data_IF_952736299305
#
_entry.id   IF_952736299305
#
_cell.length_a   1.000
_cell.length_b   1.000
_cell.length_c   1.000
_cell.angle_alpha   90.00
_cell.angle_beta   90.00
_cell.angle_gamma   90.00
#
_symmetry.space_group_name_H-M   'P 1'
#
loop_
_entity.id
_entity.type
_entity.pdbx_description
1 polymer ?
#
# COMPACT_ATOMS: atom_id res chain seq x y z
N UNK A 1 16.45 -18.14 -7.31
CA UNK A 1 16.00 -17.37 -6.33
C UNK A 1 14.67 -18.31 -5.68
N UNK A 2 14.83 -18.45 -3.65
CA UNK A 2 13.56 -18.88 -3.44
C UNK A 2 12.08 -18.57 -3.21
N UNK A 3 11.82 -19.52 -3.62
CA UNK A 3 10.19 -19.25 -3.16
C UNK A 3 9.83 -19.23 -1.92
N UNK A 4 9.33 -18.80 -0.82
CA UNK A 4 9.11 -18.66 0.24
C UNK A 4 8.37 -20.11 0.59
N UNK A 5 7.87 -20.88 -0.34
CA UNK A 5 6.64 -22.00 -0.42
C UNK A 5 7.78 -23.14 0.39
N UNK A 6 9.19 -23.19 0.18
CA UNK A 6 10.38 -23.93 1.04
C UNK A 6 10.48 -23.97 2.63
N UNK A 7 9.57 -22.71 3.09
CA UNK A 7 9.70 -22.71 4.36
C UNK A 7 8.50 -23.30 4.94
N UNK A 8 7.74 -24.08 4.11
CA UNK A 8 6.80 -24.68 5.07
C UNK A 8 6.96 -26.38 4.64
N UNK A 9 7.82 -26.69 4.87
CA UNK A 9 8.37 -28.15 4.42
C UNK A 9 8.41 -29.44 5.75
N UNK A 10 8.31 -30.21 5.26
CA UNK A 10 7.12 -30.82 6.59
C UNK A 10 8.79 -31.35 7.93
N UNK A 11 8.79 -31.19 8.74
CA UNK A 11 9.86 -31.14 9.94
C UNK A 11 9.06 -31.15 11.14
N UNK A 12 8.87 -32.62 11.63
CA UNK A 12 8.43 -32.44 13.03
C UNK A 12 8.48 -31.75 14.28
N UNK A 13 9.82 -31.33 13.98
CA UNK A 13 10.60 -30.60 15.05
C UNK A 13 10.15 -29.09 15.01
N UNK A 14 9.78 -29.12 13.61
CA UNK A 14 9.48 -27.14 13.41
C UNK A 14 7.50 -27.61 13.63
N UNK A 15 7.00 -28.42 13.50
CA UNK A 15 5.48 -28.59 13.79
C UNK A 15 5.47 -28.79 15.20
N UNK A 16 6.17 -29.19 15.84
CA UNK A 16 6.34 -29.49 17.28
C UNK A 16 6.38 -28.08 18.38
N UNK A 17 7.08 -27.07 17.37
CA UNK A 17 7.20 -25.79 18.05
C UNK A 17 6.34 -25.17 17.20
N UNK A 18 6.06 -24.96 16.27
CA UNK A 18 4.56 -24.23 16.10
C UNK A 18 3.38 -24.27 16.47
N UNK A 19 3.18 -25.25 16.95
CA UNK A 19 2.21 -26.15 17.83
C UNK A 19 2.13 -25.57 19.44
N UNK A 20 3.74 -25.89 19.57
CA UNK A 20 3.82 -25.06 21.30
C UNK A 20 3.74 -23.59 21.00
N UNK A 21 4.02 -22.60 20.22
CA UNK A 21 3.62 -21.21 20.28
C UNK A 21 2.04 -21.24 19.77
N UNK A 22 1.83 -21.84 19.22
CA UNK A 22 0.00 -21.42 18.99
C UNK A 22 -0.60 -21.55 20.01
N UNK A 23 -0.15 -22.90 21.16
CA UNK A 23 -1.23 -23.35 21.95
C UNK A 23 -0.74 -22.07 23.32
N UNK A 24 0.69 -21.56 23.02
CA UNK A 24 0.55 -20.25 24.17
C UNK A 24 0.08 -19.07 23.72
N UNK A 25 -0.47 -18.93 22.21
CA UNK A 25 -1.22 -17.91 21.56
C UNK A 25 -2.92 -18.17 21.77
N UNK A 26 -3.19 -18.95 21.63
CA UNK A 26 -4.15 -20.01 22.61
C UNK A 26 -4.66 -19.05 23.66
N UNK A 27 -3.83 -19.78 24.65
CA UNK A 27 -4.15 -19.36 26.29
C UNK A 27 -3.99 -17.85 26.63
N UNK A 28 -3.03 -17.37 25.35
CA UNK A 28 -3.45 -15.71 25.26
C UNK A 28 -4.20 -14.91 25.13
N UNK A 29 -5.40 -15.43 24.14
CA UNK A 29 -6.49 -15.55 23.72
C UNK A 29 -7.35 -15.75 24.98
N UNK A 30 -7.32 -16.56 25.91
CA UNK A 30 -7.79 -16.74 27.16
C UNK A 30 -8.05 -15.85 27.72
N UNK A 31 -6.20 -15.29 28.17
CA UNK A 31 -6.06 -14.30 28.68
C UNK A 31 -6.77 -12.89 28.70
N UNK A 32 -6.56 -12.85 27.49
CA UNK A 32 -6.99 -11.05 27.05
C UNK A 32 -8.67 -11.13 27.10
N UNK A 33 -9.29 -12.05 26.67
CA UNK A 33 -11.24 -12.13 26.80
C UNK A 33 -11.92 -12.23 28.74
N UNK A 34 -10.78 -13.22 28.88
CA UNK A 34 -11.15 -13.00 30.37
C UNK A 34 -10.37 -12.06 31.31
N UNK A 35 -10.07 -10.70 30.90
CA UNK A 35 -9.15 -9.72 31.13
C UNK A 35 -10.06 -8.38 30.55
N UNK A 36 -11.18 -8.63 29.80
CA UNK A 36 -12.19 -7.73 28.64
C UNK A 36 -11.18 -6.87 27.85
N UNK A 37 -9.86 -7.71 27.70
CA UNK A 37 -9.01 -6.68 26.85
C UNK A 37 -9.55 -7.34 25.31
N UNK A 38 -10.91 -7.17 24.68
CA UNK A 38 -11.37 -8.15 23.96
C UNK A 38 -10.82 -7.50 22.27
N UNK A 39 -10.02 -6.23 22.24
CA UNK A 39 -9.37 -6.08 20.90
C UNK A 39 -8.21 -6.92 20.99
N UNK A 40 -7.12 -7.39 21.99
CA UNK A 40 -6.37 -8.00 21.88
C UNK A 40 -6.61 -9.48 22.04
N UNK A 41 -7.84 -9.70 22.13
CA UNK A 41 -8.63 -11.19 21.98
C UNK A 41 -9.00 -11.76 20.53
N UNK A 42 -9.19 -10.35 20.30
CA UNK A 42 -9.26 -10.69 19.03
C UNK A 42 -8.11 -10.58 17.77
N UNK A 43 -6.97 -9.62 17.82
CA UNK A 43 -6.18 -9.24 17.44
C UNK A 43 -5.33 -10.89 17.35
N UNK A 44 -4.86 -11.67 18.55
CA UNK A 44 -4.31 -12.64 18.60
C UNK A 44 -5.10 -13.58 18.21
N UNK A 45 -6.66 -13.88 18.39
CA UNK A 45 -7.31 -14.86 17.47
C UNK A 45 -7.18 -15.13 16.17
N UNK A 46 -6.46 -14.46 15.32
CA UNK A 46 -6.60 -13.53 14.13
C UNK A 46 -5.22 -14.59 13.93
N UNK A 47 -3.80 -14.32 14.80
CA UNK A 47 -2.79 -14.92 14.48
C UNK A 47 -2.79 -16.78 14.71
N UNK A 48 -3.84 -16.83 15.37
CA UNK A 48 -4.10 -18.49 15.99
C UNK A 48 -4.74 -18.87 14.69
N UNK A 49 -6.00 -18.02 14.15
CA UNK A 49 -6.43 -18.30 12.85
C UNK A 49 -5.20 -18.39 11.75
N UNK A 50 -4.52 -17.78 11.69
CA UNK A 50 -3.17 -18.05 10.83
C UNK A 50 -2.67 -18.84 10.45
N UNK A 51 -2.01 -19.30 11.79
CA UNK A 51 -1.27 -20.18 12.30
C UNK A 51 -1.57 -22.01 11.84
N UNK A 52 -2.91 -22.52 12.07
CA UNK A 52 -3.33 -22.60 12.07
C UNK A 52 -4.36 -23.57 10.43
N UNK A 53 -4.80 -22.27 10.22
CA UNK A 53 -5.14 -22.04 8.31
C UNK A 53 -3.89 -22.93 7.81
N UNK A 54 -3.09 -22.99 7.72
CA UNK A 54 -2.01 -23.60 7.16
C UNK A 54 -2.60 -25.72 7.23
N UNK A 55 -2.41 -25.86 8.48
CA UNK A 55 -2.42 -27.25 8.24
C UNK A 55 -4.02 -27.95 7.90
N UNK A 56 -4.78 -26.94 8.42
CA UNK A 56 -6.36 -27.56 8.06
C UNK A 56 -6.64 -26.88 6.44
N UNK A 57 -5.49 -26.41 5.76
CA UNK A 57 -5.73 -26.14 4.85
C UNK A 57 -5.11 -26.98 3.87
N UNK A 58 -3.78 -27.87 3.89
CA UNK A 58 -3.54 -28.56 3.60
C UNK A 58 -3.70 -29.83 4.14
N UNK A 59 -4.58 -30.10 5.11
CA UNK A 59 -5.59 -31.27 5.81
C UNK A 59 -4.06 -32.13 6.51
N UNK A 60 -2.73 -31.98 6.45
CA UNK A 60 -1.85 -32.36 7.34
C UNK A 60 -1.58 -31.65 8.77
N UNK A 61 -1.10 -31.84 9.91
CA UNK A 61 -0.91 -31.50 11.06
C UNK A 61 0.76 -31.27 11.29
N UNK A 62 1.78 -31.86 10.73
CA UNK A 62 3.11 -31.62 9.93
C UNK A 62 3.02 -30.48 9.36
N UNK A 63 2.32 -30.10 8.17
CA UNK A 63 2.84 -28.94 7.78
C UNK A 63 2.21 -27.69 8.26
N UNK A 64 3.04 -26.79 9.07
CA UNK A 64 2.76 -25.51 10.02
C UNK A 64 3.35 -24.36 9.16
N UNK A 65 3.42 -23.32 9.78
CA UNK A 65 3.86 -22.22 9.30
C UNK A 65 5.65 -22.76 10.39
N UNK A 66 6.80 -21.77 9.99
CA UNK A 66 7.82 -22.28 10.77
C UNK A 66 7.86 -21.52 11.82
N UNK A 67 8.22 -22.19 13.06
CA UNK A 67 7.99 -22.15 14.66
C UNK A 67 8.71 -21.09 14.61
N UNK A 68 10.10 -20.51 14.20
CA UNK A 68 10.89 -19.17 14.49
C UNK A 68 10.18 -18.29 13.92
N UNK A 69 8.97 -18.08 12.68
CA UNK A 69 8.64 -16.98 12.32
C UNK A 69 7.52 -16.58 13.26
N UNK A 70 6.33 -17.73 13.31
CA UNK A 70 5.53 -17.88 14.32
C UNK A 70 5.57 -17.10 15.47
N UNK A 71 6.88 -18.00 16.55
CA UNK A 71 7.18 -17.12 17.55
C UNK A 71 8.03 -16.23 17.56
N UNK A 72 8.60 -15.45 16.62
CA UNK A 72 8.76 -13.76 16.38
C UNK A 72 7.39 -13.22 16.49
N UNK A 73 6.79 -13.50 16.10
CA UNK A 73 5.18 -12.93 15.90
C UNK A 73 4.68 -12.34 17.02
N UNK A 74 4.77 -13.79 17.77
CA UNK A 74 3.92 -14.31 19.28
C UNK A 74 5.20 -13.18 19.94
N UNK A 75 6.10 -12.50 19.75
CA UNK A 75 6.73 -11.96 20.71
C UNK A 75 5.98 -10.66 21.53
N UNK A 76 5.82 -9.53 20.48
CA UNK A 76 4.79 -8.49 20.85
C UNK A 76 3.42 -9.23 21.51
N UNK A 77 2.59 -10.12 21.55
CA UNK A 77 1.40 -10.44 22.18
C UNK A 77 1.92 -11.10 23.74
N UNK A 78 2.90 -12.13 23.79
CA UNK A 78 3.96 -12.09 25.28
C UNK A 78 4.42 -10.44 25.68
N UNK A 79 5.11 -10.08 25.15
CA UNK A 79 5.17 -8.29 25.88
C UNK A 79 3.96 -7.93 26.26
N UNK A 80 3.43 -7.64 25.67
CA UNK A 80 1.35 -7.42 25.88
C UNK A 80 0.81 -7.68 27.26
N UNK A 81 0.46 -9.50 26.79
CA UNK A 81 0.41 -10.16 28.31
C UNK A 81 1.15 -9.71 29.80
N UNK A 82 2.13 -9.04 29.86
CA UNK A 82 3.07 -8.62 30.89
C UNK A 82 2.79 -7.27 30.96
N UNK A 83 2.39 -6.60 30.15
CA UNK A 83 1.70 -5.22 30.36
C UNK A 83 3.06 -3.86 29.43
N UNK A 84 3.99 -5.05 28.85
CA UNK A 84 4.86 -4.45 28.11
C UNK A 84 4.75 -3.18 26.68
N UNK A 85 4.66 -2.36 26.85
CA UNK A 85 5.01 -1.39 25.35
C UNK A 85 3.52 -1.30 24.36
N UNK A 86 2.48 -0.97 25.62
CA UNK A 86 1.48 -1.20 24.94
C UNK A 86 0.66 0.07 23.24
N UNK A 87 1.31 1.16 23.29
CA UNK A 87 1.55 2.18 22.24
C UNK A 87 1.93 1.15 20.72
N UNK A 88 2.82 0.30 20.83
CA UNK A 88 4.11 -0.22 20.29
C UNK A 88 3.10 -1.84 19.94
N UNK A 89 3.23 -2.32 20.77
CA UNK A 89 2.96 -3.72 20.69
C UNK A 89 1.89 -4.02 19.57
N UNK A 90 0.68 -3.38 19.65
CA UNK A 90 -0.50 -3.68 18.49
C UNK A 90 -0.16 -3.56 16.88
N UNK A 91 0.94 -2.74 16.73
CA UNK A 91 1.51 -2.77 15.49
C UNK A 91 2.55 -3.52 15.05
N UNK A 92 3.36 -3.61 16.16
CA UNK A 92 4.13 -4.77 15.61
C UNK A 92 3.68 -6.28 15.49
N UNK A 93 2.26 -6.35 16.28
CA UNK A 93 1.44 -8.02 16.28
C UNK A 93 0.82 -7.63 14.71
N UNK A 94 0.62 -6.58 13.98
CA UNK A 94 -0.27 -6.31 12.73
C UNK A 94 0.87 -6.29 12.01
N UNK A 95 2.15 -5.98 11.59
CA UNK A 95 3.06 -6.15 11.08
C UNK A 95 3.52 -7.82 10.91
N UNK A 96 3.49 -8.48 11.95
CA UNK A 96 3.53 -9.76 11.64
C UNK A 96 2.46 -10.42 11.35
N UNK A 97 1.37 -10.25 11.61
CA UNK A 97 -0.01 -10.38 11.05
C UNK A 97 0.06 -10.39 9.31
N UNK A 98 0.21 -9.38 9.08
CA UNK A 98 0.92 -8.89 7.46
C UNK A 98 1.72 -9.91 7.14
N UNK A 99 2.92 -9.68 7.56
CA UNK A 99 4.08 -11.45 7.42
C UNK A 99 3.93 -12.41 7.35
N UNK A 100 3.02 -12.94 8.15
CA UNK A 100 2.15 -14.75 8.06
C UNK A 100 1.77 -14.83 6.71
N UNK A 101 0.58 -13.77 6.81
CA UNK A 101 -0.05 -13.38 5.40
C UNK A 101 0.72 -13.68 4.38
N UNK A 102 1.81 -12.84 3.67
CA UNK A 102 2.37 -13.08 2.62
C UNK A 102 3.19 -14.66 2.73
N UNK A 103 3.47 -15.00 3.53
CA UNK A 103 4.17 -16.29 3.50
C UNK A 103 3.02 -17.34 3.43
N UNK A 104 2.13 -17.42 4.15
CA UNK A 104 0.81 -17.97 3.74
C UNK A 104 0.17 -17.97 2.42
N UNK A 105 -0.23 -16.77 2.09
CA UNK A 105 -0.33 -16.22 0.37
C UNK A 105 0.47 -17.01 -0.13
N UNK A 106 1.61 -16.96 -0.20
CA UNK A 106 2.89 -17.40 -1.37
C UNK A 106 3.04 -18.86 -0.99
N UNK A 107 3.03 -19.51 0.08
CA UNK A 107 2.66 -20.77 0.33
C UNK A 107 1.82 -21.48 -0.04
N UNK A 108 0.57 -21.36 -0.09
CA UNK A 108 -0.80 -21.47 -0.08
C UNK A 108 -1.53 -21.16 -1.64
N UNK A 109 -1.24 -20.27 -2.41
CA UNK A 109 -1.90 -19.78 -3.41
C UNK A 109 -0.78 -20.06 -4.42
N UNK A 110 -1.35 -19.61 -5.46
CA UNK A 110 -0.29 -19.62 -7.02
C UNK A 110 0.57 -18.31 -7.13
N UNK A 111 0.34 -17.69 -5.88
CA UNK A 111 1.15 -16.43 -5.58
C UNK A 111 2.65 -16.67 -5.54
N UNK A 112 3.31 -15.92 -6.02
CA UNK A 112 5.22 -15.97 -5.47
C UNK A 112 5.76 -14.86 -5.58
N UNK A 113 6.26 -14.33 -4.44
CA UNK A 113 7.26 -13.49 -3.92
C UNK A 113 8.41 -13.29 -3.80
N UNK A 114 9.48 -12.72 -3.73
CA UNK A 114 10.48 -12.33 -3.00
C UNK A 114 10.59 -11.81 -1.65
N UNK A 115 11.48 -12.07 -0.89
CA UNK A 115 11.90 -11.40 0.26
C UNK A 115 11.43 -10.21 0.31
N UNK A 116 12.12 -9.68 -0.90
CA UNK A 116 12.66 -7.76 -0.92
C UNK A 116 10.71 -7.42 -1.37
N UNK A 117 9.87 -8.07 -1.51
CA UNK A 117 8.39 -7.91 -2.36
C UNK A 117 7.76 -7.91 -0.84
N UNK A 118 7.58 -8.90 -0.47
CA UNK A 118 7.19 -9.50 1.06
C UNK A 118 8.06 -8.52 2.00
N UNK A 119 9.13 -7.87 2.17
CA UNK A 119 9.54 -6.97 3.28
C UNK A 119 8.12 -5.68 2.36
N UNK A 120 8.37 -5.08 1.29
CA UNK A 120 7.81 -3.54 0.73
C UNK A 120 6.12 -4.45 1.30
N UNK A 121 5.55 -5.20 0.65
CA UNK A 121 3.87 -5.21 0.87
C UNK A 121 4.27 -5.48 2.77
N UNK A 122 4.77 -5.99 3.46
CA UNK A 122 4.26 -5.84 5.15
C UNK A 122 4.57 -4.51 5.53
N UNK A 123 4.88 -3.87 4.97
CA UNK A 123 4.79 -1.91 5.20
C UNK A 123 3.51 -1.61 4.67
N UNK A 124 3.04 -2.02 3.54
CA UNK A 124 1.96 -1.02 2.81
C UNK A 124 0.88 -1.77 3.39
N UNK A 125 0.85 -3.44 3.27
CA UNK A 125 -0.52 -3.92 4.47
C UNK A 125 -0.52 -2.91 6.22
N UNK A 126 0.60 -3.05 6.31
CA UNK A 126 0.60 -2.41 7.87
C UNK A 126 0.00 -1.06 7.93
N UNK A 127 0.62 -0.08 7.23
CA UNK A 127 0.04 1.15 6.96
C UNK A 127 -1.57 1.20 6.53
N UNK A 128 -2.09 0.06 5.42
CA UNK A 128 -3.64 0.66 5.10
C UNK A 128 -4.35 -0.27 6.31
N UNK A 129 -3.88 -1.21 6.97
CA UNK A 129 -4.80 -1.75 8.04
C UNK A 129 -4.71 -0.69 9.24
N UNK A 130 -3.86 0.21 9.45
CA UNK A 130 -3.95 1.16 10.41
C UNK A 130 -4.59 2.16 10.04
N UNK A 131 -4.50 2.88 8.43
CA UNK A 131 -5.39 3.32 7.98
C UNK A 131 -7.21 2.73 7.80
N UNK A 132 -7.58 1.86 7.71
CA UNK A 132 -8.80 1.62 7.72
C UNK A 132 -9.43 1.41 9.20
N UNK A 133 -8.17 0.87 9.71
CA UNK A 133 -8.74 1.24 11.75
C UNK A 133 -9.30 2.64 12.21
N UNK A 134 -8.35 3.54 11.60
CA UNK A 134 -8.35 5.39 11.95
C UNK A 134 -9.73 5.33 11.37
N UNK A 135 -10.36 5.28 10.23
CA UNK A 135 -11.65 5.27 9.44
C UNK A 135 -12.36 4.70 10.47
N UNK A 136 -12.30 3.15 10.59
CA UNK A 136 -13.15 2.55 11.07
C UNK A 136 -13.82 2.92 12.90
N UNK A 137 -12.71 3.42 13.65
CA UNK A 137 -12.71 3.92 14.93
C UNK A 137 -13.82 5.41 14.64
N UNK A 138 -13.09 6.53 13.69
CA UNK A 138 -13.84 7.53 13.71
C UNK A 138 -15.14 7.47 12.97
N UNK A 139 -15.60 6.60 12.51
CA UNK A 139 -17.24 5.90 11.98
C UNK A 139 -17.69 5.51 13.46
N UNK A 140 -17.07 4.80 14.12
CA UNK A 140 -17.51 4.03 15.28
C UNK A 140 -18.06 5.38 16.49
N UNK A 141 -16.71 5.76 16.58
CA UNK A 141 -17.71 7.37 17.46
C UNK A 141 -18.66 8.26 16.54
N UNK A 142 -18.67 8.58 15.41
CA UNK A 142 -19.36 9.48 14.82
C UNK A 142 -21.21 8.56 14.72
N UNK A 143 -20.99 7.60 14.06
CA UNK A 143 -22.35 7.04 14.26
C UNK A 143 -23.06 5.98 15.06
N UNK A 144 -22.16 5.19 16.46
CA UNK A 144 -22.21 4.80 17.57
C UNK A 144 -22.46 5.46 19.04
N UNK A 145 -21.36 6.70 18.51
CA UNK A 145 -21.45 7.78 20.15
C UNK A 145 -20.24 6.99 20.67
N UNK A 146 -19.78 6.09 20.33
CA UNK A 146 -17.98 6.07 21.18
C UNK A 146 -17.20 6.64 21.33
N UNK A 147 -16.56 6.86 22.21
CA UNK A 147 -15.35 7.57 22.39
C UNK A 147 -14.01 6.94 22.41
N UNK A 148 -13.33 6.60 21.29
CA UNK A 148 -12.24 5.51 21.56
C UNK A 148 -10.81 6.22 20.35
N UNK A 149 -11.40 7.63 19.92
CA UNK A 149 -10.50 8.29 19.26
C UNK A 149 -10.29 9.63 20.86
N UNK A 150 -8.80 9.43 20.82
CA UNK A 150 -8.29 10.24 22.05
C UNK A 150 -8.09 11.51 21.41
N UNK A 151 -8.06 11.56 19.86
CA UNK A 151 -7.65 13.18 19.15
C UNK A 151 -6.71 13.15 18.22
N UNK A 152 -6.16 14.41 17.52
CA UNK A 152 -5.69 13.82 15.85
C UNK A 152 -4.41 13.69 16.51
N UNK A 153 -3.71 13.92 17.56
CA UNK A 153 -2.22 13.92 17.38
C UNK A 153 -1.62 12.80 17.85
N UNK A 154 -2.43 12.02 19.15
CA UNK A 154 -2.91 10.56 19.36
C UNK A 154 -2.93 9.72 17.99
N UNK A 155 -4.07 10.31 17.09
CA UNK A 155 -3.85 9.49 16.33
C UNK A 155 -2.68 9.19 15.02
N UNK A 156 -2.40 10.65 14.94
CA UNK A 156 -0.84 10.58 13.90
C UNK A 156 0.17 9.89 14.85
N UNK A 157 0.10 9.78 15.26
CA UNK A 157 1.17 9.05 16.36
C UNK A 157 1.05 7.41 16.08
N UNK A 158 -0.07 7.40 16.31
CA UNK A 158 -0.72 5.84 15.88
C UNK A 158 -0.24 5.73 14.46
N UNK A 159 -0.46 6.29 13.46
CA UNK A 159 -0.13 6.14 11.94
C UNK A 159 1.35 5.80 11.89
N UNK A 160 2.24 6.93 12.48
CA UNK A 160 3.58 7.00 12.66
C UNK A 160 4.42 5.82 13.43
N UNK A 161 2.92 5.03 14.07
CA UNK A 161 4.00 4.11 14.60
C UNK A 161 3.55 2.45 14.26
N UNK A 162 2.49 2.84 13.74
CA UNK A 162 2.08 1.70 12.86
C UNK A 162 3.39 1.51 10.97
N UNK A 163 3.60 2.85 10.79
CA UNK A 163 4.91 3.03 9.63
C UNK A 163 5.91 2.33 10.11
N UNK A 164 6.32 2.89 11.35
CA UNK A 164 7.64 2.32 12.07
C UNK A 164 7.50 0.94 12.35
N UNK A 165 6.62 0.24 12.74
CA UNK A 165 6.15 -1.04 13.17
C UNK A 165 6.57 -2.37 11.70
N UNK A 166 6.11 -1.30 10.64
CA UNK A 166 5.84 -2.11 9.34
C UNK A 166 7.43 -1.79 8.88
N UNK A 167 7.97 -0.98 8.62
CA UNK A 167 9.11 -1.00 8.66
C UNK A 167 10.06 -2.05 9.22
N UNK A 168 10.13 -1.84 10.76
CA UNK A 168 11.22 -2.64 11.87
C UNK A 168 10.47 -3.89 11.56
N UNK A 169 9.68 -4.61 11.16
CA UNK A 169 9.07 -5.85 10.96
C UNK A 169 9.77 -6.37 9.39
N UNK A 170 9.38 -5.49 8.33
CA UNK A 170 10.18 -5.62 7.07
C UNK A 170 11.65 -6.12 6.98
N UNK A 171 12.18 -5.60 7.74
CA UNK A 171 13.88 -5.35 7.92
C UNK A 171 14.27 -6.30 8.87
N UNK A 172 13.46 -6.78 9.62
CA UNK A 172 13.87 -7.80 11.05
C UNK A 172 13.79 -9.10 9.79
N UNK A 173 12.28 -9.14 8.96
CA UNK A 173 12.01 -10.06 7.85
C UNK A 173 13.02 -10.61 7.10
N UNK A 174 13.62 -9.09 6.35
CA UNK A 174 14.57 -9.39 5.39
C UNK A 174 16.22 -9.93 6.07
N UNK A 175 16.76 -9.15 6.92
CA UNK A 175 17.63 -9.79 8.12
C UNK A 175 17.45 -11.48 8.60
N UNK A 176 16.48 -12.00 8.89
CA UNK A 176 16.12 -13.51 9.18
C UNK A 176 16.13 -14.03 7.89
N UNK A 177 15.65 -13.61 6.31
CA UNK A 177 15.98 -14.60 5.22
C UNK A 177 17.37 -14.53 4.80
N UNK A 178 18.18 -13.19 4.78
CA UNK A 178 19.42 -13.01 4.73
C UNK A 178 20.39 -14.45 5.33
N UNK A 179 20.42 -13.89 6.61
CA UNK A 179 20.89 -15.17 7.83
C UNK A 179 20.81 -16.43 8.13
N UNK A 180 19.49 -17.33 7.18
CA UNK A 180 19.32 -18.68 7.59
C UNK A 180 20.20 -19.52 6.57
N UNK A 181 21.14 -19.97 6.95
CA UNK A 181 21.84 -21.10 6.63
C UNK A 181 21.35 -22.25 5.75
N UNK A 182 20.05 -22.11 5.87
CA UNK A 182 19.21 -23.10 5.14
C UNK A 182 18.62 -22.72 3.84
N UNK A 183 19.23 -21.45 3.26
CA UNK A 183 18.98 -21.20 2.29
C UNK A 183 20.22 -20.88 1.21
N UNK A 184 21.44 -21.20 2.09
CA UNK A 184 23.00 -20.63 1.26
C UNK A 184 22.66 -21.77 0.40
N UNK A 185 22.74 -23.49 0.40
CA UNK A 185 22.68 -24.64 -0.51
C UNK A 185 22.43 -24.91 -1.81
N UNK A 186 21.60 -23.37 -2.25
CA UNK A 186 21.28 -23.29 -3.58
C UNK A 186 21.90 -22.69 -4.38
N UNK A 187 22.72 -22.00 -3.80
CA UNK A 187 22.95 -20.75 -4.57
C UNK A 187 24.55 -20.87 -5.43
N UNK A 188 24.19 -21.80 -6.63
CA UNK A 188 24.82 -22.16 -7.53
C UNK A 188 24.15 -22.39 -9.06
N UNK A 189 23.76 -21.16 -9.77
CA UNK A 189 24.03 -21.27 -11.09
C UNK A 189 23.74 -19.76 -11.83
N UNK A 190 24.24 -19.31 -12.23
CA UNK A 190 24.53 -18.21 -13.33
C UNK A 190 24.76 -18.60 -14.58
N UNK A 191 25.20 -18.03 -15.99
CA UNK A 191 24.27 -16.74 -16.51
C UNK A 191 23.69 -16.57 -17.55
N UNK A 192 23.00 -15.67 -18.31
CA UNK A 192 22.70 -14.97 -19.09
C UNK A 192 21.57 -15.05 -20.13
N UNK A 193 20.65 -14.29 -20.26
CA UNK A 193 20.33 -13.67 -21.87
C UNK A 193 19.27 -12.69 -21.56
N UNK A 194 19.47 -11.52 -22.42
CA UNK A 194 18.34 -10.45 -22.74
C UNK A 194 17.76 -10.63 -23.55
N UNK A 195 16.15 -10.02 -23.50
CA UNK A 195 15.46 -9.57 -24.90
C UNK A 195 14.52 -8.24 -24.12
N UNK A 196 14.68 -7.29 -24.66
CA UNK A 196 14.10 -6.11 -24.58
C UNK A 196 12.82 -6.45 -25.06
N UNK A 197 11.54 -6.28 -24.85
CA UNK A 197 10.28 -6.19 -26.38
C UNK A 197 10.04 -4.91 -25.47
N UNK A 198 10.04 -3.56 -26.21
CA UNK A 198 9.39 -2.47 -26.45
C UNK A 198 8.31 -2.74 -27.49
N UNK A 199 7.32 -3.05 -26.94
CA UNK A 199 6.34 -2.71 -28.18
C UNK A 199 5.62 -1.62 -27.26
N UNK A 200 6.10 -0.63 -27.72
CA UNK A 200 5.09 0.75 -27.53
C UNK A 200 4.10 0.97 -28.89
N UNK A 201 3.04 0.55 -28.84
CA UNK A 201 1.91 0.91 -29.51
C UNK A 201 1.44 1.80 -29.38
N UNK A 202 1.84 2.74 -29.94
CA UNK A 202 1.04 4.04 -30.10
C UNK A 202 -0.10 4.16 -30.86
N UNK A 203 -1.25 4.60 -30.23
CA UNK A 203 -2.78 4.57 -31.19
C UNK A 203 -2.56 6.29 -31.94
N UNK A 204 -2.63 6.60 -33.02
CA UNK A 204 -2.43 7.95 -33.78
C UNK A 204 -3.79 8.25 -33.54
N UNK A 205 -4.33 9.07 -32.83
CA UNK A 205 -5.90 10.12 -33.21
C UNK A 205 -5.56 11.60 -32.65
N UNK A 206 -4.96 12.06 -31.11
CA UNK A 206 -5.93 12.78 -30.49
C UNK A 206 -4.21 13.44 -29.70
N UNK A 207 -3.45 13.75 -30.32
CA UNK A 207 -2.23 13.83 -29.70
C UNK A 207 -1.82 15.63 -29.35
N UNK A 208 -2.64 16.64 -30.53
CA UNK A 208 -2.53 18.17 -30.48
C UNK A 208 -3.33 18.77 -29.30
N UNK A 209 -4.56 18.33 -28.88
CA UNK A 209 -5.90 18.81 -28.26
C UNK A 209 -4.92 18.68 -26.77
N UNK A 210 -4.75 17.13 -26.46
CA UNK A 210 -4.27 17.07 -25.31
C UNK A 210 -3.21 17.40 -24.85
N UNK A 211 -2.01 18.04 -25.86
CA UNK A 211 -0.88 19.08 -25.69
C UNK A 211 -1.40 20.26 -25.35
N UNK A 212 -1.99 21.05 -26.23
CA UNK A 212 -2.35 22.24 -26.04
C UNK A 212 -3.16 22.63 -24.55
N UNK A 213 -4.06 21.42 -23.95
CA UNK A 213 -4.52 21.46 -23.20
C UNK A 213 -3.44 21.26 -21.68
N UNK A 214 -2.82 20.51 -22.05
CA UNK A 214 -1.33 20.29 -20.58
C UNK A 214 -0.63 21.54 -20.45
N UNK A 215 -0.09 22.34 -21.58
CA UNK A 215 0.34 23.47 -21.82
C UNK A 215 -0.61 24.39 -21.07
N UNK A 216 -1.65 24.64 -21.58
CA UNK A 216 -2.78 25.74 -20.92
C UNK A 216 -2.53 25.47 -19.32
N UNK A 217 -3.03 24.27 -18.82
CA UNK A 217 -2.88 23.75 -17.23
C UNK A 217 -1.32 24.15 -16.33
N UNK A 218 -0.28 23.45 -17.57
CA UNK A 218 0.80 24.01 -16.48
C UNK A 218 1.01 25.79 -16.66
N UNK A 219 0.32 26.41 -17.71
CA UNK A 219 0.58 28.03 -17.44
C UNK A 219 -0.49 28.18 -16.23
N UNK A 220 -1.19 27.60 -15.88
CA UNK A 220 -2.03 28.01 -15.17
C UNK A 220 -1.54 27.86 -13.63
N UNK A 221 -1.18 26.67 -13.42
CA UNK A 221 -0.20 25.92 -12.45
C UNK A 221 1.69 26.89 -12.35
N UNK A 222 1.97 27.59 -13.43
CA UNK A 222 3.08 28.35 -13.27
C UNK A 222 2.82 29.81 -12.62
N UNK A 223 1.15 30.38 -12.83
CA UNK A 223 1.12 31.30 -12.29
C UNK A 223 0.78 31.31 -11.01
N UNK A 224 -0.05 30.43 -10.88
CA UNK A 224 -0.48 29.77 -9.15
C UNK A 224 0.94 30.30 -8.40
N UNK A 225 1.89 29.36 -8.80
CA UNK A 225 3.44 28.68 -8.29
C UNK A 225 4.02 30.80 -8.24
N UNK A 226 4.23 31.66 -9.30
CA UNK A 226 4.90 32.42 -9.41
C UNK A 226 4.06 33.62 -8.70
N UNK A 227 2.81 33.99 -8.75
CA UNK A 227 1.83 34.62 -7.94
C UNK A 227 2.17 33.79 -6.13
N UNK A 228 2.30 32.85 -6.09
CA UNK A 228 2.76 32.25 -4.41
C UNK A 228 4.14 33.43 -4.06
N UNK A 229 4.98 32.76 -5.02
CA UNK A 229 6.51 32.96 -4.91
C UNK A 229 6.62 35.00 -4.53
N UNK A 230 6.26 35.52 -5.46
CA UNK A 230 5.85 36.76 -5.41
C UNK A 230 5.11 37.50 -4.40
N UNK A 231 3.93 36.45 -3.52
CA UNK A 231 3.24 36.91 -2.35
C UNK A 231 4.46 36.55 -1.02
N UNK A 232 4.99 35.62 -1.26
CA UNK A 232 5.74 35.61 0.15
C UNK A 232 4.84 33.85 0.51
N UNK A 233 4.14 33.49 0.08
CA UNK A 233 3.66 32.06 0.07
C UNK A 233 4.35 30.94 -0.14
N UNK A 234 4.98 30.35 1.06
CA UNK A 234 5.35 29.08 0.98
C UNK A 234 4.71 27.95 1.10
N UNK A 235 4.25 27.84 1.47
CA UNK A 235 3.10 27.31 1.62
C UNK A 235 2.30 26.35 -0.14
N UNK A 236 1.94 27.81 0.02
CA UNK A 236 1.22 27.86 -1.49
C UNK A 236 2.56 27.39 -3.11
N UNK A 237 3.30 28.31 -2.58
CA UNK A 237 4.45 27.53 -3.64
C UNK A 237 5.24 26.19 -3.69
N UNK A 238 4.73 25.56 -2.50
CA UNK A 238 5.02 24.78 -2.60
C UNK A 238 4.01 23.44 -3.19
N UNK A 239 2.82 23.93 -2.84
CA UNK A 239 1.50 23.04 -3.22
C UNK A 239 1.36 23.30 -5.03
N UNK A 240 1.83 23.81 -5.37
CA UNK A 240 1.95 24.42 -7.19
C UNK A 240 2.62 24.60 -7.57
N UNK A 241 4.22 24.10 -6.87
CA UNK A 241 5.17 24.20 -7.56
C UNK A 241 5.96 22.96 -7.56
N UNK A 242 5.48 22.53 -6.61
CA UNK A 242 5.34 20.24 -6.60
C UNK A 242 4.69 20.10 -7.45
N UNK A 243 3.25 20.26 -7.34
CA UNK A 243 2.39 19.88 -8.89
C UNK A 243 3.29 20.05 -9.90
N UNK A 244 2.97 21.32 -10.31
CA UNK A 244 4.16 21.93 -11.56
C UNK A 244 5.48 21.28 -12.04
N UNK A 245 6.39 20.93 -11.36
CA UNK A 245 7.34 19.38 -11.14
C UNK A 245 6.81 18.34 -11.89
N UNK A 246 5.90 17.80 -11.29
CA UNK A 246 5.04 16.80 -11.78
C UNK A 246 4.84 16.54 -13.25
N UNK A 247 4.31 17.48 -13.47
CA UNK A 247 3.52 17.37 -14.71
C UNK A 247 5.35 17.57 -15.63
N UNK A 248 5.98 17.70 -15.64
CA UNK A 248 7.62 17.33 -16.59
C UNK A 248 8.17 15.81 -16.44
N UNK A 249 7.85 14.89 -15.52
CA UNK A 249 8.09 13.74 -15.53
C UNK A 249 8.16 12.96 -17.34
N UNK A 250 6.83 13.48 -17.34
CA UNK A 250 6.69 12.40 -18.77
C UNK A 250 7.71 13.02 -20.10
N UNK A 251 7.99 14.29 -19.74
CA UNK A 251 8.68 14.96 -20.86
C UNK A 251 10.59 14.29 -20.40
N UNK A 252 10.95 14.05 -18.58
CA UNK A 252 12.03 13.56 -18.71
C UNK A 252 11.94 11.93 -18.59
N UNK A 253 11.38 11.57 -18.87
CA UNK A 253 11.29 10.15 -18.81
C UNK A 253 11.40 9.79 -20.47
N UNK A 254 10.82 10.60 -21.28
CA UNK A 254 11.05 10.52 -22.56
C UNK A 254 12.57 10.96 -23.24
N UNK A 255 13.12 11.77 -22.18
CA UNK A 255 14.72 12.54 -22.09
C UNK A 255 15.73 11.36 -21.84
N UNK A 256 14.96 10.64 -21.03
CA UNK A 256 15.81 9.24 -20.03
C UNK A 256 16.15 8.42 -20.53
N UNK A 257 15.10 8.06 -20.70
CA UNK A 257 14.83 6.44 -21.07
C UNK A 257 13.89 6.00 -22.58
N UNK A 258 13.66 7.69 -23.51
CA UNK A 258 13.36 7.18 -24.54
C UNK A 258 12.11 6.61 -24.83
N UNK A 259 10.91 7.01 -23.58
CA UNK A 259 9.98 6.39 -23.17
C UNK A 259 8.77 7.49 -23.15
N UNK A 260 7.98 7.14 -24.62
CA UNK A 260 6.99 8.16 -24.45
C UNK A 260 5.38 7.72 -24.16
N UNK A 261 5.32 8.26 -23.09
CA UNK A 261 3.95 8.12 -22.25
C UNK A 261 2.88 8.69 -23.28
N UNK A 262 1.24 7.84 -22.91
CA UNK A 262 0.90 8.40 -23.42
C UNK A 262 0.12 9.26 -23.11
N UNK A 263 -0.81 10.42 -24.26
CA UNK A 263 -0.81 11.58 -23.99
C UNK A 263 -2.06 11.93 -23.28
N UNK A 264 -2.97 10.55 -23.35
CA UNK A 264 -4.27 11.22 -22.34
C UNK A 264 -3.93 11.02 -20.63
N UNK A 265 -2.84 9.76 -20.75
CA UNK A 265 -1.85 9.88 -19.31
C UNK A 265 -1.64 10.85 -18.88
N UNK A 266 -0.93 11.85 -19.58
CA UNK A 266 -0.61 13.00 -19.47
C UNK A 266 -0.84 13.96 -18.88
N UNK A 267 -1.86 14.40 -19.64
CA UNK A 267 -3.43 15.08 -19.53
C UNK A 267 -3.58 14.91 -18.32
N UNK A 268 -4.26 13.48 -17.47
CA UNK A 268 -4.67 12.99 -16.43
C UNK A 268 -3.46 13.62 -15.48
N UNK A 269 -2.54 13.42 -15.17
CA UNK A 269 -1.55 13.42 -14.45
C UNK A 269 -1.30 15.34 -14.18
N UNK A 270 -1.42 16.21 -15.72
CA UNK A 270 -1.57 17.50 -15.43
C UNK A 270 -2.99 17.77 -14.74
N UNK A 271 -4.07 17.36 -14.94
CA UNK A 271 -5.41 17.60 -14.97
C UNK A 271 -5.17 17.37 -13.00
N UNK A 272 -5.06 16.48 -12.47
CA UNK A 272 -4.76 16.26 -11.01
C UNK A 272 -3.74 17.14 -10.39
N UNK A 273 -2.93 17.51 -10.93
CA UNK A 273 -2.10 18.39 -10.36
C UNK A 273 -2.87 19.79 -10.30
N UNK A 274 -3.41 20.25 -11.40
CA UNK A 274 -3.91 21.43 -11.64
C UNK A 274 -4.91 21.45 -10.54
N UNK A 275 -5.93 20.32 -10.02
CA UNK A 275 -6.56 20.61 -8.86
C UNK A 275 -6.15 20.46 -7.69
N UNK A 276 -4.81 19.85 -7.33
CA UNK A 276 -4.64 19.88 -6.46
C UNK A 276 -4.46 21.23 -5.99
N UNK A 277 -3.62 21.88 -6.67
CA UNK A 277 -2.91 23.75 -6.78
C UNK A 277 -3.65 24.76 -6.83
N UNK A 278 -5.06 24.11 -7.52
CA UNK A 278 -6.23 25.12 -7.50
C UNK A 278 -7.23 24.99 -6.16
N UNK A 279 -6.84 23.72 -5.39
CA UNK A 279 -7.27 23.77 -3.92
C UNK A 279 -6.81 24.25 -2.82
N UNK A 280 -5.08 23.95 -3.22
CA UNK A 280 -4.42 24.97 -2.18
C UNK A 280 -4.69 26.49 -2.56
N UNK A 281 -4.98 27.06 -3.50
CA UNK A 281 -5.44 28.34 -4.20
C UNK A 281 -6.82 28.85 -3.55
N UNK A 282 -6.97 28.51 -2.40
CA UNK A 282 -8.20 28.61 -1.80
C UNK A 282 -9.67 27.99 -2.03
N UNK A 283 -9.66 26.89 -3.10
CA UNK A 283 -10.86 25.97 -3.21
C UNK A 283 -11.34 24.84 -2.21
N UNK A 284 -9.69 24.63 -1.69
CA UNK A 284 -10.22 23.79 -0.30
C UNK A 284 -10.74 24.50 0.43
N UNK A 285 -10.78 25.54 1.04
CA UNK A 285 -11.88 26.97 1.88
C UNK A 285 -13.20 26.88 1.34
N UNK A 286 -13.06 26.91 0.54
CA UNK A 286 -14.23 27.54 -0.23
C UNK A 286 -15.28 26.60 -0.74
N UNK A 287 -14.71 25.71 -0.97
CA UNK A 287 -16.19 24.31 -1.12
C UNK A 287 -15.72 22.90 -0.81
N UNK A 288 -15.98 22.17 0.56
CA UNK A 288 -15.69 21.37 1.16
C UNK A 288 -15.79 20.07 0.46
N UNK A 289 -16.67 20.21 -0.35
CA UNK A 289 -16.41 19.07 -1.64
C UNK A 289 -15.04 18.72 -2.34
N UNK A 290 -14.46 19.88 -3.00
CA UNK A 290 -13.20 20.02 -3.50
C UNK A 290 -12.37 19.29 -3.03
N UNK A 291 -11.76 19.25 -1.71
CA UNK A 291 -10.53 18.24 -1.17
C UNK A 291 -11.00 17.30 -1.43
N UNK A 292 -11.92 16.45 -0.92
CA UNK A 292 -12.72 15.04 -1.37
C UNK A 292 -12.36 14.62 -2.90
N UNK A 293 -12.99 15.03 -3.82
CA UNK A 293 -12.31 15.57 -5.33
C UNK A 293 -10.68 14.91 -5.57
N UNK A 294 -10.22 16.22 -5.08
CA UNK A 294 -8.80 16.22 -5.12
C UNK A 294 -7.93 14.70 -4.89
N UNK A 295 -8.41 14.51 -3.26
CA UNK A 295 -8.36 12.94 -3.23
C UNK A 295 -8.18 11.90 -3.60
N UNK A 296 -9.43 11.97 -4.11
CA UNK A 296 -9.96 10.38 -5.10
C UNK A 296 -9.43 10.93 -6.64
N UNK A 297 -9.05 11.93 -7.16
CA UNK A 297 -8.54 12.11 -8.45
C UNK A 297 -6.77 11.80 -8.30
N UNK A 298 -6.05 12.21 -7.29
CA UNK A 298 -4.66 11.98 -7.32
C UNK A 298 -4.40 10.32 -6.51
N UNK A 299 -5.20 9.84 -6.14
CA UNK A 299 -5.27 8.52 -5.78
C UNK A 299 -5.55 7.43 -6.81
N UNK A 300 -6.20 8.22 -7.50
CA UNK A 300 -6.35 7.20 -8.83
C UNK A 300 -5.21 7.44 -9.82
N UNK A 301 -4.33 8.17 -9.78
CA UNK A 301 -3.02 8.47 -10.26
C UNK A 301 -1.98 7.61 -9.39
N UNK A 302 -2.11 7.78 -8.00
CA UNK A 302 -1.06 6.80 -6.86
C UNK A 302 -1.91 4.78 -7.14
N UNK A 303 -2.92 5.04 -7.78
CA UNK A 303 -3.56 3.35 -8.22
C UNK A 303 -3.17 3.11 -9.21
N UNK A 304 -2.76 4.11 -10.28
CA UNK A 304 -1.63 3.82 -11.51
C UNK A 304 -0.04 3.01 -11.40
N UNK A 305 0.52 3.91 -10.53
CA UNK A 305 1.62 4.06 -10.04
C UNK A 305 1.93 2.43 -9.01
N UNK A 306 0.95 2.02 -8.27
CA UNK A 306 0.66 0.92 -7.72
C UNK A 306 0.68 -0.43 -8.60
N UNK A 307 -0.12 -0.58 -9.68
CA UNK A 307 -0.31 -1.08 -11.15
C UNK A 307 0.79 -1.08 -11.27
N UNK A 308 1.59 -0.22 -11.80
CA UNK A 308 2.88 -0.13 -12.57
C UNK A 308 3.67 -0.69 -11.92
N UNK A 309 3.78 -0.82 -10.73
CA UNK A 309 4.87 -1.46 -9.64
C UNK A 309 4.46 -2.66 -9.72
N UNK A 310 3.18 -2.94 -9.14
CA UNK A 310 3.07 -4.68 -8.90
C UNK A 310 3.27 -5.56 -10.41
N UNK A 311 3.24 -4.63 -11.72
CA UNK A 311 3.62 -5.11 -12.98
C UNK A 311 4.61 -5.37 -13.38
N UNK A 312 5.85 -3.93 -12.59
CA UNK A 312 6.97 -4.12 -13.14
C UNK A 312 7.75 -5.47 -12.41
N UNK A 313 7.24 -5.96 -11.10
CA UNK A 313 7.85 -6.58 -10.61
C UNK A 313 7.57 -8.67 -10.93
N UNK A 314 6.22 -8.18 -11.42
CA UNK A 314 5.75 -9.73 -12.20
C UNK A 314 6.54 -9.36 -13.56
N UNK A 315 7.09 -8.79 -14.58
CA UNK A 315 7.88 -8.77 -15.20
C UNK A 315 9.23 -9.19 -15.43
N UNK A 316 9.69 -8.70 -14.72
CA UNK A 316 11.06 -8.57 -14.00
C UNK A 316 11.57 -9.67 -12.74
N UNK A 317 10.63 -10.56 -12.40
CA UNK A 317 10.91 -11.41 -11.32
C UNK A 317 10.00 -13.02 -11.79
N UNK A 318 11.17 -13.66 -12.11
CA UNK A 318 10.41 -14.86 -12.69
C UNK A 318 9.83 -15.75 -11.23
N UNK A 319 10.14 -15.31 -10.19
CA UNK A 319 9.69 -15.83 -9.00
C UNK A 319 8.60 -15.30 -8.37
N UNK A 320 8.07 -13.88 -9.13
CA UNK A 320 6.54 -13.44 -8.67
C UNK A 320 5.55 -13.81 -10.35
N UNK A 321 4.34 -13.79 -9.87
CA UNK A 321 3.23 -14.15 -10.15
C UNK A 321 2.08 -14.08 -9.56
N UNK A 322 1.40 -13.11 -10.06
CA UNK A 322 0.17 -12.34 -8.94
C UNK A 322 -1.11 -12.64 -10.10
N UNK A 323 -2.17 -13.22 -9.43
CA UNK A 323 -3.96 -13.42 -10.22
C UNK A 323 -4.17 -12.13 -9.64
N UNK A 324 -5.01 -11.61 -10.98
CA UNK A 324 -5.88 -10.81 -10.64
C UNK A 324 -6.45 -9.89 -9.71
N UNK A 325 -7.27 -10.70 -8.42
CA UNK A 325 -7.87 -10.37 -7.23
C UNK A 325 -6.54 -9.94 -6.46
N UNK A 326 -5.21 -10.74 -6.30
CA UNK A 326 -4.03 -9.90 -5.69
C UNK A 326 -3.92 -8.35 -6.49
N UNK A 327 -3.84 -8.48 -7.41
CA UNK A 327 -3.15 -7.23 -8.21
C UNK A 327 -4.34 -5.87 -7.96
N UNK A 328 -5.30 -6.47 -7.90
CA UNK A 328 -6.65 -5.41 -7.23
C UNK A 328 -6.34 -5.07 -5.74
N UNK A 329 -6.45 -6.10 -4.94
CA UNK A 329 -6.22 -5.63 -3.63
C UNK A 329 -4.50 -4.97 -3.34
N UNK A 330 -3.58 -5.40 -3.92
CA UNK A 330 -2.19 -4.74 -3.61
C UNK A 330 -2.58 -3.08 -3.66
N UNK A 331 -3.14 -2.69 -5.20
CA UNK A 331 -3.25 -1.85 -5.27
C UNK A 331 -4.23 -1.12 -4.70
N UNK A 332 -4.93 -1.09 -3.82
CA UNK A 332 -6.04 -0.56 -2.89
C UNK A 332 -5.25 -0.29 -1.83
N UNK A 333 -4.70 -1.28 -1.61
CA UNK A 333 -3.68 -1.41 -0.26
C UNK A 333 -2.32 -0.49 -0.34
N UNK A 334 -2.00 -0.19 -1.29
CA UNK A 334 -0.62 0.34 -2.05
C UNK A 334 -1.55 1.65 -1.79
N UNK A 335 -2.67 2.41 -2.14
CA UNK A 335 -2.65 3.89 -2.59
C UNK A 335 -3.44 4.24 -0.98
N UNK A 336 -4.19 3.15 -0.02
CA UNK A 336 -3.94 3.50 1.17
C UNK A 336 -2.71 3.81 2.18
N UNK A 337 -1.91 2.97 2.25
CA UNK A 337 -0.65 3.13 2.63
C UNK A 337 0.08 4.48 2.21
N UNK A 338 -0.05 5.04 0.75
CA UNK A 338 0.25 6.11 0.57
C UNK A 338 -0.78 7.18 0.73
N UNK A 339 -1.74 7.36 1.22
CA UNK A 339 -2.30 7.97 1.80
C UNK A 339 -2.19 8.13 2.70
N UNK A 340 -2.05 7.43 3.92
CA UNK A 340 -1.61 7.31 5.57
C UNK A 340 0.23 8.09 5.48
N UNK A 341 0.78 7.44 4.38
CA UNK A 341 2.40 8.26 4.25
C UNK A 341 1.93 9.87 3.63
N UNK A 342 0.85 10.20 3.16
CA UNK A 342 0.42 11.85 3.46
C UNK A 342 0.05 12.23 4.50
N UNK A 343 -0.18 11.60 4.89
CA UNK A 343 -0.76 12.37 6.65
C UNK A 343 0.25 12.42 7.06
N UNK A 344 0.77 11.49 7.24
CA UNK A 344 1.96 11.39 8.52
C UNK A 344 2.65 12.86 7.40
N UNK A 345 3.30 12.67 6.36
CA UNK A 345 4.05 14.07 5.71
C UNK A 345 3.18 15.15 6.32
N UNK A 346 2.10 15.60 6.06
CA UNK A 346 1.43 16.87 6.30
C UNK A 346 1.57 16.94 8.63
N UNK A 347 1.63 15.95 9.21
CA UNK A 347 1.88 16.18 10.50
C UNK A 347 2.97 16.59 10.72
N UNK A 348 4.51 15.65 9.83
CA UNK A 348 5.71 16.33 9.99
C UNK A 348 5.82 17.48 10.00
N UNK A 349 5.31 17.75 8.77
CA UNK A 349 5.70 19.28 8.16
C UNK A 349 5.05 20.30 9.33
N UNK A 350 3.57 20.21 9.88
CA UNK A 350 3.25 21.21 10.96
C UNK A 350 4.49 20.64 12.82
N UNK A 351 5.01 19.54 12.49
CA UNK A 351 5.83 19.51 13.57
C UNK A 351 7.22 20.43 13.56
N UNK A 352 7.58 20.03 12.07
CA UNK A 352 9.01 20.77 11.74
C UNK A 352 8.72 22.28 11.94
N UNK A 353 7.78 22.83 11.44
CA UNK A 353 7.51 24.10 11.70
C UNK A 353 7.27 24.65 12.81
N UNK A 354 7.03 23.83 13.56
CA UNK A 354 6.68 24.14 15.35
C UNK A 354 8.35 24.56 15.76
N UNK A 355 8.93 23.16 15.24
CA UNK A 355 10.96 23.50 15.69
C UNK A 355 11.52 24.77 15.31
N UNK A 356 11.37 25.12 14.08
CA UNK A 356 12.31 25.66 12.94
C UNK A 356 11.88 27.11 13.25
N UNK A 357 10.53 27.39 13.39
CA UNK A 357 9.61 28.75 12.92
C UNK A 357 9.31 28.76 11.89
N UNK A 358 8.23 29.11 11.52
CA UNK A 358 7.17 29.08 10.41
C UNK A 358 6.13 28.60 10.48
N UNK A 359 5.38 28.50 9.37
CA UNK A 359 3.76 28.20 8.96
C UNK A 359 4.50 26.46 8.35
N UNK A 360 3.44 25.84 8.72
CA UNK A 360 3.20 24.28 7.85
C UNK A 360 3.50 24.45 6.49
N UNK A 361 4.06 24.12 5.63
CA UNK A 361 4.36 23.71 3.85
C UNK A 361 3.11 22.98 3.59
N UNK A 362 2.81 21.71 4.55
CA UNK A 362 1.63 21.09 3.96
C UNK A 362 0.52 21.33 5.02
N UNK A 363 -0.59 21.36 4.95
CA UNK A 363 -1.77 21.75 5.88
C UNK A 363 -2.52 20.81 6.08
N UNK A 364 -2.64 20.43 7.68
CA UNK A 364 -3.54 18.95 8.48
C UNK A 364 -4.59 20.12 8.92
N UNK A 365 -5.76 19.71 8.58
CA UNK A 365 -7.15 20.92 9.23
C UNK A 365 -7.43 19.84 10.68
N UNK A 366 -7.95 18.76 10.45
CA UNK A 366 -8.38 17.94 11.75
C UNK A 366 -8.37 17.02 11.39
N UNK A 367 -8.86 15.65 12.47
CA UNK A 367 -9.51 14.12 11.97
C UNK A 367 -10.19 14.06 11.50
N UNK A 368 -11.16 14.67 11.07
CA UNK A 368 -12.80 14.49 10.23
C UNK A 368 -11.88 14.47 9.05
N UNK A 369 -10.85 15.80 8.55
CA UNK A 369 -10.42 15.52 7.38
C UNK A 369 -9.92 14.42 7.02
N UNK A 370 -8.70 14.30 7.97
CA UNK A 370 -7.44 12.96 7.86
C UNK A 370 -8.51 11.74 7.38
N UNK A 371 -9.80 11.97 8.06
CA UNK A 371 -10.84 10.28 7.31
C UNK A 371 -11.55 10.73 6.28
N UNK A 372 -11.56 11.63 6.08
CA UNK A 372 -12.02 11.85 4.87
C UNK A 372 -11.04 11.35 3.34
N UNK A 373 -9.83 11.86 3.86
CA UNK A 373 -9.02 11.83 2.62
C UNK A 373 -8.58 10.43 2.53
N UNK A 374 -7.93 9.33 3.77
CA UNK A 374 -8.37 8.10 3.45
C UNK A 374 -9.56 7.43 3.08
N UNK A 375 -11.01 8.40 2.81
CA UNK A 375 -12.13 7.45 2.27
C UNK A 375 -12.08 7.66 0.81
N UNK A 376 -11.54 8.59 0.51
CA UNK A 376 -11.70 9.66 -0.84
C UNK A 376 -10.51 9.30 -1.40
N UNK A 377 -9.13 8.46 -0.94
CA UNK A 377 -8.55 7.99 -1.58
C UNK A 377 -8.97 6.54 -1.71
N UNK A 378 -9.53 5.98 -0.80
CA UNK A 378 -9.80 4.97 -1.05
C UNK A 378 -11.33 4.84 -2.39
N UNK A 379 -11.88 5.53 -2.04
CA UNK A 379 -12.78 5.42 -3.16
C UNK A 379 -12.21 5.68 -5.05
N UNK A 380 -11.08 6.60 -5.08
CA UNK A 380 -10.38 6.76 -6.32
C UNK A 380 -9.76 5.36 -6.17
N UNK A 381 -8.90 4.65 -5.60
CA UNK A 381 -8.02 3.16 -5.55
C UNK A 381 -9.25 2.28 -6.44
N UNK A 382 -10.43 2.03 -5.30
CA UNK A 382 -11.47 1.78 -6.06
C UNK A 382 -11.74 1.46 -7.54
N UNK A 383 -12.30 2.68 -7.75
CA UNK A 383 -12.32 3.17 -9.13
C UNK A 383 -11.31 2.31 -10.28
N UNK A 384 -10.37 2.73 -10.00
CA UNK A 384 -8.88 2.53 -10.71
C UNK A 384 -9.10 0.53 -10.74
N UNK A 385 -9.14 0.10 -9.38
CA UNK A 385 -8.61 -1.48 -9.74
C UNK A 385 -9.98 -2.18 -9.58
N UNK A 386 -11.27 -1.55 -9.73
CA UNK A 386 -12.64 -2.00 -11.05
C UNK A 386 -12.50 -1.54 -12.33
N UNK A 387 -11.59 -0.80 -13.02
CA UNK A 387 -11.61 -0.57 -13.99
C UNK A 387 -10.28 -0.92 -14.56
N UNK A 388 -9.54 -1.35 -13.68
CA UNK A 388 -8.31 -2.10 -14.39
C UNK A 388 -8.46 -3.51 -14.70
N UNK A 389 -9.52 -4.31 -13.50
CA UNK A 389 -10.51 -5.74 -13.67
C UNK A 389 -11.61 -5.64 -15.13
N UNK A 390 -12.29 -4.76 -15.20
CA UNK A 390 -12.85 -5.12 -16.54
C UNK A 390 -13.05 -4.30 -17.59
N UNK A 391 -11.87 -3.56 -17.88
CA UNK A 391 -11.44 -2.94 -19.15
C UNK A 391 -10.81 -4.63 -20.27
N UNK A 392 -9.94 -5.02 -18.90
CA UNK A 392 -9.49 -6.22 -20.09
C UNK A 392 -10.13 -7.27 -19.96
N UNK A 393 -11.13 -7.68 -19.93
CA UNK A 393 -12.10 -8.76 -19.92
C UNK A 393 -13.03 -8.42 -20.74
N UNK A 394 -13.89 -7.15 -20.90
CA UNK A 394 -14.91 -6.95 -22.13
C UNK A 394 -13.75 -6.62 -23.52
N UNK A 395 -12.73 -6.36 -23.68
CA UNK A 395 -11.44 -6.49 -24.92
C UNK A 395 -11.35 -8.05 -25.31
N UNK A 396 -10.81 -8.58 -24.24
CA UNK A 396 -10.33 -10.13 -24.37
C UNK A 396 -11.80 -10.93 -24.75
N UNK A 397 -12.84 -10.62 -24.43
CA UNK A 397 -14.10 -11.41 -24.60
C UNK A 397 -14.36 -10.89 -25.87
N UNK A 398 -14.70 -9.88 -26.17
CA UNK A 398 -14.78 -9.41 -27.46
C UNK A 398 -13.81 -9.61 -29.26
N UNK A 399 -12.50 -9.87 -28.25
CA UNK A 399 -11.44 -10.64 -29.22
C UNK A 399 -11.61 -12.03 -29.58
N UNK A 400 -12.17 -12.76 -28.63
CA UNK A 400 -12.63 -14.20 -28.48
C UNK A 400 -14.10 -14.16 -29.21
N UNK A 401 -14.89 -13.21 -29.25
CA UNK A 401 -15.94 -13.67 -29.98
C UNK A 401 -15.66 -13.26 -31.61
N UNK A 402 -15.09 -12.67 -31.86
CA UNK A 402 -14.54 -12.32 -33.21
C UNK A 402 -13.72 -12.59 -33.54
N UNK A 403 -12.75 -13.80 -33.49
CA UNK A 403 -11.84 -15.30 -33.45
C UNK A 403 -12.63 -15.96 -33.82
N UNK A 404 -13.98 -16.08 -33.10
CA UNK A 404 -15.06 -17.29 -32.91
C UNK A 404 -15.56 -17.16 -34.48
N UNK A 405 -16.11 -16.21 -34.67
CA UNK A 405 -17.29 -15.61 -35.62
C UNK A 405 -16.07 -15.82 -36.98
N UNK A 406 -14.91 -16.00 -36.90
CA UNK A 406 -13.77 -16.06 -38.65
C UNK A 406 -13.64 -17.76 -38.28
N UNK A 407 -13.63 -18.39 -37.19
CA UNK A 407 -12.90 -19.75 -37.29
C UNK A 407 -14.17 -20.56 -37.63
N UNK A 408 -15.16 -20.17 -37.27
CA UNK A 408 -16.92 -20.63 -37.58
C UNK A 408 -17.47 -20.32 -38.62
N UNK A 409 -17.02 -20.72 -39.78
CA UNK A 409 -17.89 -20.88 -40.91
C UNK A 409 -17.41 -22.07 -41.44
N UNK A 410 -18.23 -23.18 -41.13
CA UNK A 410 -18.62 -24.35 -42.06
C UNK A 410 -19.85 -24.24 -42.77
#
# INVERSE_FOLDING_TARGET
MVSLQSLIGPHRLDALGAWTVTGVLVGGVGRFAAGGEFDWAVLTALLVAIAVGVPFATRDLETTVPAELLGLVAVPVLVRVFGGFPQVTPFLVIAGVALLLAVVLDACTSLTMTPRFATVFVVVVTMAVAGVWAVGIYAADTLLGTAFLDGQTELMWDLVTAAAAGIVAGVVFELYFEQSDRIARLRVSKPDSSAGDHSGASIPGDGQHHRLAVRALQAVLGAIAVFALVRGNATLFVNSGGPLAITFLPALFRRQYDYAMDTGLVLWITVASTLHAAGAFELYEAFGWYDSLTHAVSASLIAGVGYAVARAVERHSRAVDFNREFRATFVVLFVLAVGVGWEILEFASGGLASVVGGEAVLAQYGTGDIVNDLVFNTVGAFIVAGWSTAHFEGIAARLTGRVGSLAGRD
#
